data_IF_407127131490
#
_entry.id   IF_407127131490
#
_cell.length_a   1.000
_cell.length_b   1.000
_cell.length_c   1.000
_cell.angle_alpha   90.00
_cell.angle_beta   90.00
_cell.angle_gamma   90.00
#
_symmetry.space_group_name_H-M   'P 1'
#
loop_
_entity.id
_entity.type
_entity.pdbx_description
1 polymer ?
#
# COMPACT_ATOMS: atom_id res chain seq x y z
N UNK A 1 14.28 16.85 10.51
CA UNK A 1 13.11 16.64 11.26
C UNK A 1 12.29 16.12 10.16
N UNK A 2 12.16 14.62 10.74
CA UNK A 2 11.09 13.25 9.83
C UNK A 2 9.77 14.50 9.53
N UNK A 3 9.66 14.53 8.13
CA UNK A 3 8.43 15.17 7.83
C UNK A 3 7.14 14.24 8.36
N UNK A 4 6.79 13.56 9.28
CA UNK A 4 5.66 12.63 9.59
C UNK A 4 4.17 14.07 9.69
N UNK A 5 3.77 14.11 9.19
CA UNK A 5 2.22 14.93 9.74
C UNK A 5 1.39 14.18 10.94
N UNK A 6 1.19 14.94 11.77
CA UNK A 6 0.76 14.49 12.80
C UNK A 6 -0.94 14.29 12.43
N UNK A 7 -1.68 13.49 12.84
CA UNK A 7 -3.18 12.72 11.92
C UNK A 7 -3.75 13.70 13.13
N UNK A 8 -3.14 14.62 14.25
CA UNK A 8 -4.29 15.28 14.86
C UNK A 8 -4.48 17.13 14.64
N UNK A 9 -3.15 16.97 13.61
CA UNK A 9 -2.45 18.88 13.22
C UNK A 9 -3.83 19.19 12.40
N UNK A 10 -3.90 20.33 12.06
CA UNK A 10 -4.50 20.54 10.72
C UNK A 10 -3.56 21.19 9.68
N UNK A 11 -3.80 20.95 8.22
CA UNK A 11 -2.73 21.63 7.19
C UNK A 11 -3.77 22.31 6.56
N UNK A 12 -2.69 23.54 6.41
CA UNK A 12 -3.21 24.58 5.46
C UNK A 12 -2.62 24.72 4.38
N UNK A 13 -3.33 25.38 3.25
CA UNK A 13 -2.96 25.97 1.69
C UNK A 13 -1.80 26.64 2.36
N UNK A 14 -2.12 27.53 3.15
CA UNK A 14 -1.02 28.71 2.88
C UNK A 14 0.58 28.34 3.87
N UNK A 15 0.39 27.27 5.03
CA UNK A 15 1.59 26.90 5.47
C UNK A 15 2.56 25.55 4.45
N UNK A 16 1.73 25.07 3.53
CA UNK A 16 1.72 24.08 2.78
C UNK A 16 2.97 25.14 1.90
N UNK A 17 1.73 26.31 0.77
CA UNK A 17 2.91 26.96 -0.11
C UNK A 17 4.06 27.67 0.32
N UNK A 18 3.86 28.35 2.03
CA UNK A 18 4.89 28.93 2.37
C UNK A 18 6.26 27.91 2.76
N UNK A 19 6.12 26.68 3.30
CA UNK A 19 6.95 25.17 3.21
C UNK A 19 7.96 25.42 2.09
N UNK A 20 7.03 24.70 0.86
CA UNK A 20 7.62 24.27 -0.29
C UNK A 20 7.82 25.28 -1.38
N UNK A 21 7.92 26.48 -0.35
CA UNK A 21 8.03 27.87 -1.68
C UNK A 21 7.09 27.70 -2.73
N UNK A 22 6.07 27.67 -3.20
CA UNK A 22 5.19 27.28 -4.09
C UNK A 22 3.98 28.43 -4.02
N UNK A 23 3.35 29.20 -5.07
CA UNK A 23 1.89 29.47 -4.51
C UNK A 23 0.70 28.41 -4.18
N UNK A 24 -0.90 29.36 -3.55
CA UNK A 24 -1.37 28.66 -3.23
C UNK A 24 -2.08 27.49 -3.99
N UNK A 25 -2.04 27.88 -5.28
CA UNK A 25 -2.83 27.14 -6.30
C UNK A 25 -2.48 25.30 -6.41
N UNK A 26 -1.25 25.22 -7.06
CA UNK A 26 -0.75 23.50 -6.94
C UNK A 26 -0.99 22.66 -5.50
N UNK A 27 -1.08 23.56 -4.34
CA UNK A 27 -0.89 23.23 -3.04
C UNK A 27 -2.50 22.38 -2.55
N UNK A 28 -3.51 23.46 -3.08
CA UNK A 28 -4.95 22.98 -3.32
C UNK A 28 -5.43 22.49 -3.91
N UNK A 29 -4.68 21.60 -5.51
CA UNK A 29 -5.47 20.81 -6.09
C UNK A 29 -4.51 19.59 -5.65
N UNK A 30 -3.25 20.16 -4.96
CA UNK A 30 -2.64 18.69 -4.44
C UNK A 30 -3.32 18.32 -3.27
N UNK A 31 -3.66 19.01 -2.41
CA UNK A 31 -4.15 18.98 -1.23
C UNK A 31 -5.94 18.35 -1.54
N UNK A 32 -6.39 18.87 -2.23
CA UNK A 32 -7.98 18.21 -2.90
C UNK A 32 -7.57 16.75 -3.85
N UNK A 33 -6.75 16.32 -4.26
CA UNK A 33 -6.25 14.92 -4.78
C UNK A 33 -6.34 14.20 -3.58
N UNK A 34 -5.51 14.50 -2.67
CA UNK A 34 -5.61 13.64 -1.53
C UNK A 34 -6.28 13.27 -0.53
N UNK A 35 -6.92 14.38 -1.04
CA UNK A 35 -8.56 13.95 0.31
C UNK A 35 -9.54 13.72 -0.76
N UNK A 36 -9.63 13.42 -2.65
CA UNK A 36 -10.52 12.80 -3.17
C UNK A 36 -9.75 11.41 -3.04
N UNK A 37 -8.78 10.64 -3.18
CA UNK A 37 -8.34 9.48 -3.13
C UNK A 37 -8.32 8.90 -1.03
N UNK A 38 -8.74 9.88 -0.05
CA UNK A 38 -8.82 9.75 1.19
C UNK A 38 -7.46 9.51 1.93
N UNK A 39 -6.64 10.19 1.47
CA UNK A 39 -5.33 10.01 2.45
C UNK A 39 -5.63 11.23 3.32
N UNK A 40 -6.52 12.41 2.88
CA UNK A 40 -6.61 13.29 4.24
C UNK A 40 -8.29 13.90 4.32
N UNK A 41 -8.89 14.59 5.21
CA UNK A 41 -9.99 14.90 5.48
C UNK A 41 -10.07 16.09 4.85
N UNK A 42 -11.02 16.86 4.45
CA UNK A 42 -11.21 17.96 3.87
C UNK A 42 -12.32 18.81 5.25
N UNK A 43 -11.53 20.04 6.09
CA UNK A 43 -12.49 20.16 6.82
C UNK A 43 -13.14 22.26 6.84
N UNK A 44 -14.40 22.42 6.29
CA UNK A 44 -14.50 23.35 5.96
C UNK A 44 -14.06 24.55 6.82
N UNK A 45 -13.43 25.47 6.45
CA UNK A 45 -12.45 26.77 6.80
C UNK A 45 -11.54 26.22 7.76
N UNK A 46 -11.06 25.32 7.81
CA UNK A 46 -10.37 24.40 8.74
C UNK A 46 -8.79 24.30 8.07
N UNK A 47 -8.95 23.48 7.06
CA UNK A 47 -8.17 22.80 5.91
C UNK A 47 -8.29 21.43 5.86
N UNK A 48 -7.38 20.50 6.27
CA UNK A 48 -7.39 19.36 5.88
C UNK A 48 -6.66 18.59 7.04
N UNK A 49 -6.93 17.41 7.31
CA UNK A 49 -5.88 16.39 8.49
C UNK A 49 -6.03 14.99 8.16
N UNK A 50 -4.58 14.75 8.23
CA UNK A 50 -4.67 13.02 7.61
C UNK A 50 -5.58 12.24 8.33
N UNK A 51 -5.92 11.55 7.17
CA UNK A 51 -7.12 10.69 7.56
C UNK A 51 -6.39 9.57 8.46
N UNK A 52 -7.05 8.82 9.51
CA UNK A 52 -7.20 8.03 10.37
C UNK A 52 -8.09 6.66 10.07
N UNK A 53 -7.88 5.68 10.19
CA UNK A 53 -8.78 4.27 9.79
C UNK A 53 -8.66 3.37 11.18
N UNK A 54 -9.95 3.62 11.37
CA UNK A 54 -10.55 2.39 12.69
C UNK A 54 -9.95 1.15 12.14
N UNK A 55 -9.47 -0.12 13.22
CA UNK A 55 -9.62 -1.32 13.02
C UNK A 55 -10.61 -2.03 12.32
N UNK A 56 -11.50 -1.04 12.70
CA UNK A 56 -12.47 -2.35 11.63
C UNK A 56 -12.23 -1.86 10.10
N UNK A 57 -12.97 -0.27 9.77
CA UNK A 57 -12.40 -0.30 9.09
C UNK A 57 -10.89 -0.74 8.10
N UNK A 58 -9.86 -1.11 8.64
CA UNK A 58 -8.95 -1.55 7.97
C UNK A 58 -8.68 -3.25 7.78
N UNK A 59 -9.57 -3.72 8.65
CA UNK A 59 -10.05 -4.96 8.51
C UNK A 59 -11.22 -5.40 7.13
N UNK A 60 -12.11 -3.86 7.03
CA UNK A 60 -12.63 -4.38 5.53
C UNK A 60 -11.76 -4.12 4.44
N UNK A 61 -10.88 -3.27 4.80
CA UNK A 61 -10.10 -2.86 3.43
C UNK A 61 -9.01 -3.78 3.24
N UNK A 62 -8.78 -4.90 4.11
CA UNK A 62 -7.77 -6.06 4.44
C UNK A 62 -8.91 -7.79 3.31
N UNK A 63 -10.22 -6.73 3.92
CA UNK A 63 -10.86 -8.29 3.36
C UNK A 63 -10.99 -8.42 1.54
N UNK A 64 -10.62 -6.56 1.00
CA UNK A 64 -11.36 -6.46 -0.33
C UNK A 64 -9.62 -6.83 -1.27
N UNK A 65 -8.51 -6.66 -0.49
CA UNK A 65 -7.15 -6.43 -1.01
C UNK A 65 -6.70 -8.07 -1.01
N UNK A 66 -7.44 -8.56 0.20
CA UNK A 66 -6.60 -10.04 -0.46
C UNK A 66 -7.63 -10.98 -1.09
N UNK A 67 -8.67 -10.64 -1.65
CA UNK A 67 -9.49 -11.45 -3.02
C UNK A 67 -8.77 -10.52 -3.89
N UNK A 68 -8.53 -9.47 -4.25
CA UNK A 68 -7.64 -8.57 -5.41
C UNK A 68 -6.41 -9.57 -5.47
N UNK A 69 -5.32 -9.57 -4.22
CA UNK A 69 -3.74 -10.56 -4.05
C UNK A 69 -4.09 -11.90 -4.62
N UNK A 70 -5.54 -12.66 -4.49
CA UNK A 70 -5.18 -14.12 -4.18
C UNK A 70 -5.45 -14.28 -6.08
N UNK A 71 -6.33 -13.02 -6.58
CA UNK A 71 -6.13 -13.05 -8.03
C UNK A 71 -4.72 -13.06 -8.56
N UNK A 72 -3.95 -12.55 -8.31
CA UNK A 72 -2.53 -11.83 -8.37
C UNK A 72 -2.22 -13.27 -8.03
N UNK A 73 -2.03 -14.05 -7.30
CA UNK A 73 -1.59 -15.36 -7.08
C UNK A 73 -1.86 -15.92 -8.14
N UNK A 74 -3.41 -16.44 -8.19
CA UNK A 74 -3.62 -17.24 -9.45
C UNK A 74 -2.57 -17.06 -11.02
N UNK A 75 -2.66 -16.22 -11.21
CA UNK A 75 -2.49 -15.46 -12.99
C UNK A 75 -0.77 -15.36 -12.88
N UNK A 76 -0.34 -15.22 -11.53
CA UNK A 76 1.23 -15.59 -11.13
C UNK A 76 1.44 -16.75 -11.57
N UNK A 77 0.96 -17.98 -11.50
CA UNK A 77 1.42 -19.01 -11.27
C UNK A 77 1.13 -19.94 -12.79
N UNK A 78 0.20 -19.34 -13.21
CA UNK A 78 -0.20 -19.40 -14.71
C UNK A 78 0.76 -18.72 -16.03
N UNK A 79 0.48 -17.35 -15.40
CA UNK A 79 1.82 -16.68 -16.65
C UNK A 79 2.58 -16.28 -16.55
N UNK A 80 3.28 -15.83 -15.47
CA UNK A 80 4.87 -15.55 -14.70
C UNK A 80 5.57 -16.11 -15.14
N UNK A 81 6.81 -16.14 -15.55
CA UNK A 81 8.01 -16.67 -15.69
C UNK A 81 8.79 -17.12 -14.12
N UNK A 82 9.27 -17.93 -14.40
CA UNK A 82 10.03 -18.34 -13.08
C UNK A 82 11.00 -17.23 -12.32
N UNK A 83 11.98 -16.21 -13.29
CA UNK A 83 12.94 -15.03 -13.51
C UNK A 83 11.86 -14.10 -13.22
N UNK A 84 10.84 -14.00 -13.67
CA UNK A 84 10.02 -12.84 -12.98
C UNK A 84 9.16 -13.24 -11.46
N UNK A 85 8.58 -14.38 -11.09
CA UNK A 85 8.73 -14.42 -9.42
C UNK A 85 10.13 -14.76 -8.92
N UNK A 86 11.20 -14.89 -9.34
CA UNK A 86 12.57 -14.94 -8.48
C UNK A 86 12.73 -13.31 -8.29
N UNK A 87 12.83 -12.18 -9.37
CA UNK A 87 12.85 -10.72 -8.83
C UNK A 87 11.94 -10.06 -7.69
N UNK A 88 10.82 -10.83 -7.28
CA UNK A 88 10.42 -10.35 -6.29
C UNK A 88 11.04 -10.73 -4.86
N UNK A 89 12.24 -10.92 -4.64
CA UNK A 89 13.23 -11.65 -3.97
C UNK A 89 14.08 -10.56 -3.16
N UNK A 90 14.19 -9.39 -4.10
CA UNK A 90 14.89 -8.09 -4.13
C UNK A 90 14.02 -7.68 -2.65
N UNK A 91 12.63 -7.43 -2.74
CA UNK A 91 11.79 -6.67 -1.57
C UNK A 91 11.68 -7.61 -0.10
N UNK A 92 12.76 -8.93 -0.40
CA UNK A 92 13.04 -9.41 1.15
C UNK A 92 14.40 -9.28 1.45
N UNK A 93 15.20 -9.04 0.54
CA UNK A 93 16.77 -8.93 1.01
C UNK A 93 17.49 -7.89 1.18
N UNK A 94 16.49 -6.76 0.60
CA UNK A 94 17.17 -5.33 -0.16
C UNK A 94 16.28 -4.47 0.69
N UNK A 95 15.41 -5.07 1.61
CA UNK A 95 14.24 -4.09 2.27
C UNK A 95 14.65 -2.55 2.16
N UNK A 96 15.42 -2.58 3.07
CA UNK A 96 16.24 -1.48 3.80
C UNK A 96 16.24 -0.20 2.66
N UNK A 97 16.51 -0.64 1.92
CA UNK A 97 16.82 0.06 0.62
C UNK A 97 16.00 0.79 -0.25
N UNK A 98 14.74 0.64 0.11
CA UNK A 98 13.60 0.19 -0.59
C UNK A 98 12.44 1.12 0.15
N UNK A 99 11.68 2.13 -0.30
CA UNK A 99 10.48 2.85 0.84
C UNK A 99 10.00 2.02 0.67
N UNK A 100 8.89 1.78 1.85
CA UNK A 100 8.17 0.43 1.96
C UNK A 100 7.67 -0.67 1.26
N UNK A 101 8.80 -1.48 1.52
CA UNK A 101 9.39 -2.73 0.65
C UNK A 101 8.20 -3.48 0.75
N UNK A 102 7.51 -3.43 1.84
CA UNK A 102 6.00 -4.74 1.87
C UNK A 102 5.08 -4.19 0.91
N UNK A 103 4.81 -2.86 0.78
CA UNK A 103 3.36 -2.46 -0.76
C UNK A 103 4.40 -2.67 -2.06
N UNK A 104 5.81 -2.21 -2.12
CA UNK A 104 6.60 -2.57 -2.80
C UNK A 104 6.38 -4.10 -3.59
N UNK A 105 6.73 -4.73 -2.62
CA UNK A 105 6.19 -6.57 -2.94
C UNK A 105 5.00 -7.01 -3.64
N UNK A 106 4.02 -6.49 -2.94
CA UNK A 106 2.91 -6.57 -3.46
C UNK A 106 2.39 -5.94 -4.47
N UNK A 107 2.76 -4.89 -4.82
CA UNK A 107 2.80 -3.91 -6.14
C UNK A 107 3.42 -4.91 -7.05
N UNK A 108 4.60 -5.55 -7.03
CA UNK A 108 5.01 -6.26 -7.90
C UNK A 108 4.49 -7.33 -8.53
N UNK A 109 4.52 -8.62 -7.33
CA UNK A 109 3.08 -9.29 -7.24
C UNK A 109 2.08 -8.99 -8.43
N UNK A 110 0.90 -7.93 -8.25
CA UNK A 110 -0.12 -7.27 -8.71
C UNK A 110 0.88 -7.21 -10.74
N UNK A 111 1.53 -6.38 -10.90
CA UNK A 111 2.81 -6.41 -12.23
C UNK A 111 2.99 -7.67 -12.83
N UNK A 112 3.73 -8.58 -12.51
CA UNK A 112 3.84 -9.54 -12.78
C UNK A 112 3.04 -10.48 -13.16
N UNK A 113 1.58 -10.53 -12.91
CA UNK A 113 0.64 -11.04 -12.58
C UNK A 113 -0.02 -11.21 -14.11
N UNK A 114 0.34 -10.18 -15.21
CA UNK A 114 0.37 -10.24 -16.26
C UNK A 114 -1.54 -9.34 -16.57
N UNK A 115 -2.07 -8.99 -15.56
CA UNK A 115 -3.13 -8.19 -15.54
C UNK A 115 -2.85 -6.84 -15.21
N UNK A 116 -2.93 -5.66 -16.36
CA UNK A 116 -2.96 -4.53 -16.26
C UNK A 116 -3.65 -3.84 -15.39
N UNK A 117 -4.89 -4.10 -14.58
CA UNK A 117 -5.68 -3.56 -13.92
C UNK A 117 -5.28 -3.55 -12.81
N UNK A 118 -4.76 -4.97 -12.22
CA UNK A 118 -4.67 -5.16 -10.93
C UNK A 118 -3.35 -4.05 -10.30
N UNK A 119 -2.52 -3.62 -10.58
CA UNK A 119 -1.72 -2.66 -9.62
C UNK A 119 -2.49 -1.22 -9.07
N UNK A 120 -3.49 -0.36 -10.04
CA UNK A 120 -4.16 0.23 -10.32
C UNK A 120 -5.43 -0.21 -9.08
N UNK A 121 -6.06 -0.88 -8.95
CA UNK A 121 -6.97 -1.24 -8.50
C UNK A 121 -6.40 -1.88 -6.97
N UNK A 122 -5.32 -2.27 -6.69
CA UNK A 122 -4.40 -2.69 -5.21
C UNK A 122 -4.02 -1.76 -4.59
N UNK A 123 -3.47 -0.35 -5.34
CA UNK A 123 -2.55 0.67 -5.04
C UNK A 123 -3.16 2.05 -4.07
N UNK A 124 -4.60 1.77 -3.85
CA UNK A 124 -5.57 2.22 -2.57
C UNK A 124 -5.61 1.51 -1.85
N UNK A 125 -5.65 0.53 -1.91
CA UNK A 125 -5.69 -0.44 -0.75
C UNK A 125 -4.49 -0.32 0.36
N UNK A 126 -3.52 -0.76 -0.64
CA UNK A 126 -2.05 -0.70 0.10
C UNK A 126 -1.53 0.82 0.68
N UNK A 127 -1.99 1.85 0.14
CA UNK A 127 -1.72 3.07 0.59
C UNK A 127 -2.56 3.40 1.64
N UNK A 128 -3.50 3.48 1.76
CA UNK A 128 -4.22 2.97 2.84
C UNK A 128 -4.28 2.31 4.40
N UNK A 129 -3.67 1.33 3.75
CA UNK A 129 -2.85 -0.21 5.02
C UNK A 129 -1.42 0.44 5.18
N UNK A 130 -0.89 0.98 4.53
CA UNK A 130 0.82 2.03 4.73
C UNK A 130 0.33 2.99 5.77
N UNK A 131 -0.66 3.70 5.61
CA UNK A 131 -0.69 5.31 6.03
C UNK A 131 -1.55 4.56 7.69
N UNK A 132 -2.33 3.80 8.17
CA UNK A 132 -2.64 3.19 8.92
C UNK A 132 -1.96 2.40 9.63
N UNK A 133 -0.42 1.77 9.16
CA UNK A 133 0.49 0.89 9.88
C UNK A 133 1.47 2.18 10.67
N UNK A 134 1.96 3.33 9.81
CA UNK A 134 2.57 4.18 10.31
C UNK A 134 2.22 5.01 11.70
N UNK A 135 0.76 4.99 11.77
CA UNK A 135 -0.04 5.19 12.51
C UNK A 135 0.11 4.23 13.85
N UNK A 136 -0.02 3.33 13.97
CA UNK A 136 -0.36 2.09 14.55
C UNK A 136 0.53 1.00 15.00
N UNK A 137 1.91 0.89 14.65
CA UNK A 137 3.10 0.52 14.44
C UNK A 137 3.00 -1.23 14.17
N UNK A 138 2.40 -1.27 12.95
CA UNK A 138 1.93 -2.62 12.35
C UNK A 138 3.14 -3.78 11.98
N UNK A 139 2.99 -5.17 12.22
CA UNK A 139 4.47 -5.73 11.91
C UNK A 139 4.03 -5.84 9.87
N UNK A 140 5.29 -6.39 9.37
CA UNK A 140 5.81 -6.46 8.03
C UNK A 140 5.35 -7.58 7.93
N UNK A 141 4.79 -8.64 7.06
CA UNK A 141 4.80 -9.85 6.69
C UNK A 141 6.35 -10.09 5.80
N UNK A 142 6.58 -11.61 6.32
CA UNK A 142 7.61 -12.21 5.73
C UNK A 142 7.15 -12.95 4.43
N UNK A 143 7.50 -12.27 3.18
CA UNK A 143 7.57 -12.69 1.80
C UNK A 143 8.04 -14.07 1.31
N UNK A 144 8.46 -14.36 2.08
CA UNK A 144 10.10 -15.30 1.23
C UNK A 144 9.57 -16.82 1.24
N UNK A 145 8.51 -17.23 2.03
CA UNK A 145 7.85 -18.37 1.89
C UNK A 145 6.34 -18.47 0.67
N UNK A 146 6.08 -17.16 0.66
CA UNK A 146 5.08 -16.91 -0.60
C UNK A 146 5.38 -16.81 -1.68
N UNK A 147 6.96 -16.50 -2.10
CA UNK A 147 8.02 -16.47 -3.36
C UNK A 147 8.10 -17.94 -3.85
N UNK A 148 8.62 -18.66 -2.54
CA UNK A 148 8.89 -20.19 -2.57
C UNK A 148 7.31 -21.04 -3.15
N UNK A 149 6.58 -20.58 -2.55
CA UNK A 149 5.29 -21.65 -2.89
C UNK A 149 4.60 -21.19 -4.55
N UNK A 150 5.16 -19.59 -4.60
CA UNK A 150 5.09 -19.77 -5.99
C UNK A 150 6.06 -19.74 -7.64
N UNK A 151 7.32 -20.33 -6.68
CA UNK A 151 8.27 -20.68 -7.37
C UNK A 151 7.95 -21.96 -8.23
N UNK A 152 7.53 -22.95 -6.82
CA UNK A 152 7.12 -24.80 -6.93
C UNK A 152 5.52 -24.37 -7.36
N UNK A 153 4.95 -23.52 -7.97
CA UNK A 153 3.63 -23.61 -8.66
C UNK A 153 2.47 -24.18 -8.10
N UNK A 154 2.70 -24.18 -6.49
CA UNK A 154 1.48 -24.79 -5.64
C UNK A 154 0.93 -23.92 -4.77
N UNK A 155 -0.45 -23.91 -5.94
CA UNK A 155 -1.39 -22.78 -5.39
C UNK A 155 -1.92 -22.74 -3.97
N UNK A 156 -2.24 -23.75 -3.52
CA UNK A 156 -2.39 -23.91 -2.02
C UNK A 156 -1.56 -23.06 -0.98
N UNK A 157 -0.42 -23.49 -1.12
CA UNK A 157 0.34 -23.15 -0.05
C UNK A 157 0.78 -21.46 -0.39
N UNK A 158 0.76 -20.89 -1.61
CA UNK A 158 1.06 -20.14 -2.09
C UNK A 158 -0.50 -19.08 -1.35
N UNK A 159 -1.77 -19.61 -1.55
CA UNK A 159 -2.92 -18.90 -1.12
C UNK A 159 -2.71 -19.01 0.63
N UNK A 160 -2.44 -20.18 1.06
CA UNK A 160 -2.63 -20.04 2.72
C UNK A 160 -1.52 -19.03 3.15
N UNK A 161 0.21 -19.09 2.97
CA UNK A 161 1.21 -17.78 2.73
C UNK A 161 0.15 -16.58 2.68
N UNK A 162 0.00 -16.21 1.86
CA UNK A 162 -1.17 -14.74 1.28
C UNK A 162 -2.07 -14.61 2.29
N UNK A 163 -2.04 -15.45 2.70
CA UNK A 163 -3.78 -15.23 4.15
C UNK A 163 -2.93 -15.02 5.26
N UNK A 164 -1.42 -15.41 5.62
CA UNK A 164 -0.97 -15.40 6.50
C UNK A 164 0.00 -13.92 6.34
N UNK A 165 0.01 -13.65 5.42
CA UNK A 165 0.99 -12.00 5.20
C UNK A 165 -0.27 -11.46 5.30
N UNK A 166 -1.31 -11.29 5.21
CA UNK A 166 -2.47 -10.00 4.66
C UNK A 166 -3.34 -10.47 5.85
N UNK A 167 -2.68 -10.95 7.30
CA UNK A 167 -3.70 -10.82 8.80
C UNK A 167 -4.34 -9.84 8.99
N UNK A 168 -5.96 -10.39 9.65
CA UNK A 168 -6.37 -8.85 10.22
C UNK A 168 -6.11 -8.67 11.43
N UNK A 169 -6.39 -7.42 11.94
CA UNK A 169 -5.54 -6.67 13.00
C UNK A 169 -6.73 -7.10 14.19
#
# INVERSE_FOLDING_TARGET
ENGVLDSKTFISEAQMAEKYGVSKAPVRDALHLLSKQGYLISYHRKGYMVNSFTIDEINQIQAIRKQIEKLSVELIIENATDEQIASLRKYTTEGDKIENPNQAFHMAMAAISGNQFLPEALENFLSKITLARANNNLEVGKHDKLIDALLARNVTEAMERLDDDIAFL
#
